data_IF_890025192147
#
_entry.id   IF_890025192147
#
_cell.length_a   1.000
_cell.length_b   1.000
_cell.length_c   1.000
_cell.angle_alpha   90.00
_cell.angle_beta   90.00
_cell.angle_gamma   90.00
#
_symmetry.space_group_name_H-M   'P 1'
#
loop_
_entity.id
_entity.type
_entity.pdbx_description
1 polymer ?
#
# COMPACT_ATOMS: atom_id res chain seq x y z
N UNK A 1 -6.12 29.63 -65.47
CA UNK A 1 -5.44 28.56 -64.71
C UNK A 1 -4.29 28.56 -66.24
N UNK A 2 -4.67 28.22 -67.50
CA UNK A 2 -3.63 28.02 -68.69
C UNK A 2 -2.52 29.14 -68.99
N UNK A 3 -3.07 30.50 -68.42
CA UNK A 3 -2.01 31.68 -68.87
C UNK A 3 -1.05 31.56 -67.63
N UNK A 4 -1.53 31.29 -66.48
CA UNK A 4 0.08 31.26 -65.33
C UNK A 4 0.57 29.79 -65.37
N UNK A 5 0.57 28.48 -66.51
CA UNK A 5 1.03 27.07 -65.89
C UNK A 5 2.45 27.14 -67.33
N UNK A 6 2.21 28.28 -68.22
CA UNK A 6 3.35 28.04 -69.18
C UNK A 6 4.49 29.07 -68.74
N UNK A 7 5.52 28.37 -67.72
CA UNK A 7 6.54 29.01 -67.23
C UNK A 7 7.59 29.89 -68.42
N UNK A 8 7.81 29.24 -68.78
CA UNK A 8 8.49 29.68 -70.05
C UNK A 8 8.31 30.61 -71.24
N UNK A 9 7.30 31.48 -70.93
CA UNK A 9 6.67 32.24 -71.16
C UNK A 9 6.50 33.88 -70.64
N UNK A 10 6.59 33.93 -69.47
CA UNK A 10 6.44 34.75 -68.90
C UNK A 10 7.30 35.18 -67.84
N UNK A 11 6.82 36.39 -67.23
CA UNK A 11 7.83 37.53 -66.55
C UNK A 11 7.55 36.68 -65.39
N UNK A 12 8.48 36.90 -63.85
CA UNK A 12 8.64 36.47 -62.37
C UNK A 12 7.82 37.37 -61.61
N UNK A 13 7.74 38.62 -62.33
CA UNK A 13 6.56 39.45 -61.17
C UNK A 13 5.50 39.34 -61.33
N UNK A 14 4.56 38.83 -63.02
CA UNK A 14 3.14 38.34 -63.17
C UNK A 14 2.79 37.05 -62.18
N UNK A 15 4.01 36.03 -62.19
CA UNK A 15 4.01 34.67 -61.48
C UNK A 15 4.13 34.99 -59.92
N UNK A 16 4.72 35.84 -59.51
CA UNK A 16 4.60 36.36 -57.62
C UNK A 16 3.06 36.75 -57.46
N UNK A 17 2.52 37.48 -58.14
CA UNK A 17 1.30 38.79 -58.46
C UNK A 17 0.32 37.65 -58.23
N UNK A 18 0.23 36.20 -59.61
CA UNK A 18 -0.59 35.41 -59.81
C UNK A 18 -0.85 34.40 -58.35
N UNK A 19 0.16 34.12 -57.87
CA UNK A 19 0.56 33.00 -56.65
C UNK A 19 0.00 34.16 -55.60
N UNK A 20 0.13 35.11 -55.37
CA UNK A 20 -0.20 35.92 -54.19
C UNK A 20 -1.76 36.49 -54.45
N UNK A 21 -2.29 36.53 -55.65
CA UNK A 21 -3.67 36.05 -55.70
C UNK A 21 -4.46 34.87 -55.39
N UNK A 22 -4.20 33.43 -55.73
CA UNK A 22 -4.37 32.62 -55.39
C UNK A 22 -4.14 32.27 -54.24
N UNK A 23 -3.58 32.36 -53.01
CA UNK A 23 -2.84 32.21 -51.59
C UNK A 23 -4.32 33.59 -50.72
N UNK A 24 -4.35 34.70 -51.88
CA UNK A 24 -5.40 34.94 -50.69
C UNK A 24 -6.49 34.73 -51.08
N UNK A 25 -7.03 33.95 -52.41
CA UNK A 25 -8.74 33.96 -52.60
C UNK A 25 -8.69 32.08 -51.70
N UNK A 26 -7.91 31.43 -51.75
CA UNK A 26 -7.78 30.24 -51.04
C UNK A 26 -7.85 30.07 -49.35
N UNK A 27 -6.78 31.06 -48.75
CA UNK A 27 -7.10 31.49 -47.82
C UNK A 27 -7.16 32.41 -46.80
N UNK A 28 -7.73 33.26 -46.89
CA UNK A 28 -8.49 34.30 -46.20
C UNK A 28 -10.10 34.01 -45.99
N UNK A 29 -10.94 32.71 -46.77
CA UNK A 29 -12.28 32.77 -46.19
C UNK A 29 -12.35 32.01 -45.11
N UNK A 30 -13.14 32.20 -44.24
CA UNK A 30 -13.54 32.10 -42.91
C UNK A 30 -14.23 30.54 -42.40
N UNK A 31 -14.84 30.22 -43.81
CA UNK A 31 -15.28 29.21 -43.72
C UNK A 31 -14.21 27.81 -44.11
N UNK A 32 -13.87 26.99 -43.40
CA UNK A 32 -12.81 25.83 -43.71
C UNK A 32 -13.24 24.67 -44.50
N UNK A 33 -14.96 24.67 -44.71
CA UNK A 33 -15.32 23.56 -45.52
C UNK A 33 -15.46 24.09 -47.34
N UNK A 34 -15.55 25.35 -47.14
CA UNK A 34 -15.25 26.36 -48.11
C UNK A 34 -13.47 26.70 -48.42
N UNK A 35 -13.08 26.77 -48.03
CA UNK A 35 -11.60 26.87 -48.23
C UNK A 35 -10.87 25.80 -48.94
N UNK A 36 -11.45 24.23 -47.77
CA UNK A 36 -11.28 23.27 -49.05
C UNK A 36 -11.35 22.96 -50.49
N UNK A 37 -12.73 23.47 -50.26
CA UNK A 37 -13.56 23.22 -51.84
C UNK A 37 -12.33 24.23 -52.90
N UNK A 38 -12.01 25.19 -52.28
CA UNK A 38 -11.44 26.51 -53.30
C UNK A 38 -10.39 25.68 -53.55
N UNK A 39 -9.41 24.90 -52.46
CA UNK A 39 -8.10 24.41 -52.30
C UNK A 39 -8.43 22.99 -53.45
N UNK A 40 -9.50 22.37 -53.56
CA UNK A 40 -9.29 21.58 -54.60
C UNK A 40 -9.78 21.79 -55.68
N UNK A 41 -10.63 22.68 -56.31
CA UNK A 41 -10.65 23.53 -57.40
C UNK A 41 -9.46 23.95 -57.81
N UNK A 42 -8.88 24.76 -57.43
CA UNK A 42 -6.85 24.80 -57.75
C UNK A 42 -6.43 23.10 -57.96
N UNK A 43 -6.07 22.74 -57.14
CA UNK A 43 -5.44 21.13 -57.35
C UNK A 43 -6.79 20.44 -58.77
N UNK A 44 -7.52 20.73 -58.78
CA UNK A 44 -7.93 20.03 -59.94
C UNK A 44 -8.00 20.56 -60.81
N UNK A 45 -7.28 21.60 -61.42
CA UNK A 45 -6.98 22.68 -62.44
C UNK A 45 -5.40 22.33 -62.20
N UNK A 46 -4.91 21.75 -61.47
CA UNK A 46 -3.38 21.04 -61.59
C UNK A 46 -1.83 21.87 -61.10
N UNK A 47 -3.09 22.68 -60.16
CA UNK A 47 -1.96 23.76 -59.27
C UNK A 47 -1.01 23.13 -58.80
N UNK A 48 -1.43 22.02 -57.94
CA UNK A 48 -0.13 21.21 -57.14
C UNK A 48 1.46 20.74 -58.16
N UNK A 49 0.38 20.20 -59.19
CA UNK A 49 1.84 19.48 -60.02
C UNK A 49 2.29 20.46 -60.85
N UNK A 50 2.25 21.84 -60.59
CA UNK A 50 2.61 22.70 -61.64
C UNK A 50 3.42 23.21 -59.81
N UNK A 51 3.31 23.61 -58.88
CA UNK A 51 4.19 24.05 -57.76
C UNK A 51 5.44 23.27 -57.49
N UNK A 52 4.83 21.97 -57.80
CA UNK A 52 6.02 20.66 -57.32
C UNK A 52 7.01 21.14 -58.60
N UNK A 53 6.87 21.55 -59.61
CA UNK A 53 8.24 22.35 -60.41
C UNK A 53 8.66 23.58 -60.66
N UNK A 54 7.45 24.29 -59.92
CA UNK A 54 8.32 25.50 -59.32
C UNK A 54 8.98 26.17 -58.51
N UNK A 55 9.09 24.95 -57.60
CA UNK A 55 9.74 24.82 -55.92
C UNK A 55 11.25 24.69 -56.17
N UNK A 56 11.37 24.53 -57.62
CA UNK A 56 13.11 24.51 -58.07
C UNK A 56 13.58 26.48 -58.49
N UNK A 57 12.77 26.98 -58.54
CA UNK A 57 13.06 28.13 -58.99
C UNK A 57 13.76 29.01 -58.71
N UNK A 58 14.71 29.94 -58.77
CA UNK A 58 15.98 31.02 -59.15
C UNK A 58 15.26 32.03 -57.97
N UNK A 59 13.53 32.14 -58.17
CA UNK A 59 13.36 33.19 -57.43
C UNK A 59 12.85 33.68 -56.12
N UNK A 60 13.41 34.19 -55.71
CA UNK A 60 13.07 34.51 -54.09
C UNK A 60 11.92 34.70 -53.35
N UNK A 61 11.50 35.83 -54.48
CA UNK A 61 9.99 36.14 -54.00
C UNK A 61 9.18 35.20 -54.47
N UNK A 62 9.32 34.76 -55.53
CA UNK A 62 8.31 33.50 -55.88
C UNK A 62 8.24 31.97 -54.91
N UNK A 63 9.55 31.77 -54.92
CA UNK A 63 9.34 30.80 -53.87
C UNK A 63 9.08 31.01 -52.30
N UNK A 64 8.68 32.26 -51.75
CA UNK A 64 8.31 32.74 -50.46
C UNK A 64 6.86 32.45 -50.61
N UNK A 65 6.14 33.16 -51.57
CA UNK A 65 5.00 33.19 -52.01
C UNK A 65 4.25 31.14 -52.34
N UNK A 66 5.28 30.64 -53.04
CA UNK A 66 5.26 29.01 -52.65
C UNK A 66 4.97 28.56 -51.56
N UNK A 67 5.78 28.61 -50.79
CA UNK A 67 6.10 28.54 -49.37
C UNK A 67 4.89 28.92 -48.55
N UNK A 68 4.37 30.05 -48.80
CA UNK A 68 3.00 30.35 -47.90
C UNK A 68 1.75 29.55 -48.36
N UNK A 69 2.13 29.34 -49.67
CA UNK A 69 0.24 28.93 -49.91
C UNK A 69 0.79 26.77 -49.20
N UNK A 70 1.60 26.34 -49.06
CA UNK A 70 2.27 24.90 -48.75
C UNK A 70 1.87 24.62 -47.37
N UNK A 71 2.42 25.99 -46.85
CA UNK A 71 2.33 25.61 -45.43
C UNK A 71 1.21 26.14 -44.83
N UNK A 72 -0.27 26.55 -45.62
CA UNK A 72 -1.57 26.85 -45.51
C UNK A 72 -2.56 25.78 -46.30
N UNK A 73 -2.25 24.71 -46.98
CA UNK A 73 -2.30 23.71 -47.90
C UNK A 73 -3.42 22.88 -46.58
N UNK A 74 -4.82 22.29 -46.30
CA UNK A 74 -5.50 21.58 -45.68
C UNK A 74 -5.20 20.13 -46.22
N UNK A 75 -4.80 19.21 -45.51
CA UNK A 75 -4.59 17.38 -45.69
C UNK A 75 -5.52 17.18 -44.33
N UNK A 76 -6.63 17.03 -45.30
CA UNK A 76 -7.88 16.90 -44.24
C UNK A 76 -7.95 15.14 -44.26
N UNK A 77 -6.66 14.23 -45.06
CA UNK A 77 -6.85 12.71 -44.76
C UNK A 77 -5.77 12.61 -43.49
N UNK A 78 -4.91 13.27 -43.73
CA UNK A 78 -4.02 13.51 -42.45
C UNK A 78 -4.93 14.28 -41.18
N UNK A 79 -5.64 14.88 -41.15
CA UNK A 79 -6.11 15.38 -39.83
C UNK A 79 -7.57 13.92 -39.62
N UNK A 80 -7.79 13.14 -40.20
CA UNK A 80 -8.64 12.06 -39.85
C UNK A 80 -8.09 11.29 -39.30
N UNK A 81 -6.65 11.05 -39.72
CA UNK A 81 -5.86 9.79 -38.96
C UNK A 81 -5.37 10.55 -37.74
N UNK A 82 -5.08 11.74 -37.67
CA UNK A 82 -4.98 11.80 -36.59
C UNK A 82 -5.99 12.23 -35.56
N UNK A 83 -7.86 12.25 -35.87
CA UNK A 83 -8.42 12.24 -34.87
C UNK A 83 -8.66 11.15 -34.33
N UNK A 84 -8.79 9.88 -35.57
CA UNK A 84 -8.77 8.14 -35.28
C UNK A 84 -7.89 8.22 -34.05
N UNK A 85 -6.30 8.77 -34.80
CA UNK A 85 -5.48 8.28 -33.42
C UNK A 85 -5.56 8.84 -32.26
N UNK A 86 -6.25 9.86 -31.96
CA UNK A 86 -6.87 10.96 -31.23
C UNK A 86 -7.52 10.12 -29.76
N UNK A 87 -8.65 9.56 -30.86
CA UNK A 87 -9.95 8.67 -30.49
C UNK A 87 -9.67 7.63 -29.76
N UNK A 88 -8.46 6.74 -30.55
CA UNK A 88 -8.18 5.50 -29.92
C UNK A 88 -6.98 5.90 -28.46
N UNK A 89 -6.77 7.27 -28.37
CA UNK A 89 -5.63 7.19 -27.24
C UNK A 89 -6.65 7.74 -26.25
N UNK A 90 -7.23 8.35 -26.27
CA UNK A 90 -8.54 8.97 -25.06
C UNK A 90 -9.47 7.67 -24.91
N UNK A 91 -9.79 6.17 -25.32
CA UNK A 91 -10.15 4.84 -24.94
C UNK A 91 -9.12 4.47 -24.02
N UNK A 92 -7.74 4.23 -24.56
CA UNK A 92 -6.60 3.75 -23.61
C UNK A 92 -6.85 4.76 -22.49
N UNK A 93 -6.74 5.95 -22.21
CA UNK A 93 -6.83 6.83 -21.56
C UNK A 93 -7.99 6.60 -20.23
N UNK A 94 -9.55 5.95 -20.64
CA UNK A 94 -10.58 5.78 -19.73
C UNK A 94 -10.29 4.02 -19.37
N UNK A 95 -9.73 3.33 -20.29
CA UNK A 95 -9.19 1.84 -19.87
C UNK A 95 -8.40 1.75 -18.38
N UNK A 96 -7.08 2.66 -18.87
CA UNK A 96 -6.47 2.97 -17.27
C UNK A 96 -6.75 4.07 -16.32
N UNK A 97 -7.86 4.57 -16.72
CA UNK A 97 -8.90 5.27 -15.06
C UNK A 97 -9.51 4.33 -14.56
N UNK A 98 -10.33 3.51 -15.44
CA UNK A 98 -11.01 2.54 -14.82
C UNK A 98 -10.13 1.24 -14.83
N UNK A 99 -9.32 1.20 -14.48
CA UNK A 99 -8.32 0.07 -13.72
C UNK A 99 -7.64 0.94 -12.42
N UNK A 100 -7.42 1.47 -12.71
CA UNK A 100 -7.10 2.92 -11.51
C UNK A 100 -8.23 2.73 -10.15
N UNK A 101 -9.37 2.87 -11.26
CA UNK A 101 -10.39 2.72 -9.90
C UNK A 101 -10.68 1.36 -9.37
N UNK A 102 -10.39 0.17 -10.47
CA UNK A 102 -9.91 -1.26 -10.02
C UNK A 102 -9.26 -1.38 -8.96
N UNK A 103 -8.17 -0.82 -9.15
CA UNK A 103 -7.12 -0.70 -8.11
C UNK A 103 -7.45 -0.39 -6.91
N UNK A 104 -7.78 0.79 -6.86
CA UNK A 104 -7.77 1.84 -5.52
C UNK A 104 -9.10 0.98 -4.65
N UNK A 105 -10.32 -0.01 -5.43
CA UNK A 105 -11.16 -0.62 -4.69
C UNK A 105 -10.48 -1.61 -3.93
N UNK A 106 -9.52 -2.49 -4.61
CA UNK A 106 -8.70 -3.38 -3.99
C UNK A 106 -8.21 -3.55 -2.67
N UNK A 107 -6.96 -2.26 -3.01
CA UNK A 107 -6.64 -1.38 -1.91
C UNK A 107 -7.15 -0.96 -0.62
N UNK A 108 -8.46 -0.35 -0.93
CA UNK A 108 -9.67 -0.02 0.14
C UNK A 108 -10.29 -1.60 0.86
N UNK A 109 -10.59 -2.38 -0.23
CA UNK A 109 -11.03 -3.84 0.63
C UNK A 109 -9.59 -4.81 1.68
N UNK A 110 -8.39 -4.34 0.98
CA UNK A 110 -7.51 -4.96 2.08
C UNK A 110 -7.01 -4.45 2.98
N UNK A 111 -7.10 -2.89 2.90
CA UNK A 111 -6.65 -1.76 3.81
C UNK A 111 -7.87 -2.03 5.28
N UNK A 112 -9.36 -3.02 4.88
CA UNK A 112 -10.56 -2.98 5.82
C UNK A 112 -10.10 -4.40 5.91
N UNK A 113 -9.89 -5.07 5.49
CA UNK A 113 -9.29 -6.47 6.12
C UNK A 113 -8.37 -6.49 6.83
N UNK A 114 -6.95 -5.50 7.19
CA UNK A 114 -6.17 -5.40 8.18
C UNK A 114 -6.50 -4.58 9.01
N UNK A 115 -6.96 -4.05 8.89
CA UNK A 115 -7.97 -2.76 10.00
C UNK A 115 -8.61 -3.90 11.16
N UNK A 116 -9.66 -4.96 10.16
CA UNK A 116 -10.42 -5.86 10.99
C UNK A 116 -9.10 -6.66 11.72
N UNK A 117 -8.56 -7.18 11.00
CA UNK A 117 -7.53 -8.29 11.40
C UNK A 117 -6.54 -7.36 12.55
N UNK A 118 -6.23 -6.13 12.81
CA UNK A 118 -5.80 -5.52 13.90
C UNK A 118 -6.48 -5.16 14.93
N UNK A 119 -7.93 -4.92 14.87
CA UNK A 119 -8.38 -4.57 16.04
C UNK A 119 -9.11 -6.40 16.49
N UNK A 120 -9.17 -7.60 16.09
CA UNK A 120 -8.90 -8.82 16.67
C UNK A 120 -7.97 -9.23 17.54
N UNK A 121 -6.62 -8.61 16.79
CA UNK A 121 -5.61 -9.04 17.63
C UNK A 121 -5.29 -8.39 18.47
N UNK A 122 -5.74 -7.04 18.65
CA UNK A 122 -5.66 -5.78 19.79
C UNK A 122 -6.71 -6.48 21.17
N UNK A 123 -7.55 -7.10 20.70
CA UNK A 123 -8.63 -7.52 21.70
C UNK A 123 -8.67 -8.90 22.31
N UNK A 124 -8.15 -9.68 21.27
CA UNK A 124 -6.95 -10.97 22.10
C UNK A 124 -6.08 -10.76 22.53
N UNK A 125 -5.04 -9.55 22.61
CA UNK A 125 -4.18 -9.14 23.19
C UNK A 125 -4.43 -8.75 24.79
N UNK A 126 -5.51 -7.77 25.05
CA UNK A 126 -6.40 -7.46 25.82
C UNK A 126 -6.66 -8.04 26.83
N UNK A 127 -7.49 -9.20 25.71
CA UNK A 127 -8.18 -10.46 27.11
C UNK A 127 -7.05 -10.95 27.65
N UNK A 128 -5.74 -11.68 26.59
CA UNK A 128 -4.43 -12.53 27.24
C UNK A 128 -3.91 -11.94 28.49
N UNK A 129 -4.04 -10.40 28.45
CA UNK A 129 -3.63 -9.31 29.30
C UNK A 129 -4.42 -9.68 30.67
N UNK A 130 -5.52 -8.98 30.77
CA UNK A 130 -6.88 -9.44 31.47
C UNK A 130 -6.51 -11.06 32.43
N UNK A 131 -5.92 -11.93 31.63
CA UNK A 131 -6.37 -13.26 32.35
C UNK A 131 -4.61 -13.58 33.18
N UNK A 132 -3.88 -12.99 32.36
CA UNK A 132 -2.47 -12.66 33.16
C UNK A 132 -2.74 -12.13 34.35
N UNK A 133 -2.98 -10.93 34.41
CA UNK A 133 -3.00 -10.01 35.67
C UNK A 133 -3.82 -10.79 36.77
N UNK A 134 -4.91 -11.26 36.32
CA UNK A 134 -6.31 -12.39 37.41
C UNK A 134 -5.05 -13.29 37.89
N UNK A 135 -4.41 -14.00 36.80
CA UNK A 135 -3.70 -15.31 37.42
C UNK A 135 -2.40 -14.86 38.30
N UNK A 136 -2.10 -13.86 37.80
CA UNK A 136 -1.10 -12.81 39.33
C UNK A 136 -1.72 -12.58 39.97
N UNK A 137 -3.15 -12.27 40.30
CA UNK A 137 -3.94 -11.96 41.17
C UNK A 137 -4.29 -13.13 42.53
N UNK A 138 -4.81 -14.17 41.56
CA UNK A 138 -4.98 -15.27 42.15
C UNK A 138 -4.00 -16.28 42.84
N UNK A 139 -2.24 -15.81 42.46
CA UNK A 139 -1.45 -16.23 43.17
C UNK A 139 -0.95 -15.28 44.01
N UNK A 140 -1.06 -14.76 43.96
CA UNK A 140 -0.19 -13.30 45.29
C UNK A 140 -1.14 -13.55 46.27
N UNK A 141 -2.76 -13.72 46.50
CA UNK A 141 -3.72 -14.48 47.34
C UNK A 141 -3.17 -15.39 47.88
N UNK A 142 -2.79 -16.77 46.93
CA UNK A 142 -2.41 -17.78 47.64
C UNK A 142 -1.16 -17.93 48.31
N UNK A 143 -0.18 -16.74 47.94
CA UNK A 143 1.03 -16.70 48.41
C UNK A 143 0.69 -15.77 50.25
N UNK A 144 0.09 -15.16 50.07
CA UNK A 144 -0.59 -14.24 51.26
C UNK A 144 -1.57 -15.39 52.19
N UNK A 145 -2.30 -16.15 51.84
CA UNK A 145 -2.64 -17.24 52.16
C UNK A 145 -1.87 -18.26 53.03
N UNK A 146 -1.08 -18.79 52.18
CA UNK A 146 0.36 -19.49 52.90
C UNK A 146 0.93 -19.14 53.63
N UNK A 147 1.55 -17.50 53.54
CA UNK A 147 2.24 -16.65 54.32
C UNK A 147 1.56 -16.99 55.69
N UNK A 148 0.40 -16.55 55.56
CA UNK A 148 -0.98 -16.73 56.81
C UNK A 148 -0.47 -17.71 57.82
N UNK A 149 -0.86 -18.88 56.94
CA UNK A 149 -0.92 -20.19 57.41
C UNK A 149 0.38 -20.63 58.57
N UNK A 150 1.82 -20.40 57.66
CA UNK A 150 2.99 -20.32 58.02
C UNK A 150 3.15 -19.89 58.85
N UNK A 151 2.56 -18.76 59.68
CA UNK A 151 2.78 -18.05 61.02
C UNK A 151 2.21 -18.38 61.78
N UNK A 152 0.84 -18.88 61.72
CA UNK A 152 -0.21 -19.88 62.18
C UNK A 152 0.28 -20.98 62.71
N UNK A 153 0.74 -21.70 62.21
CA UNK A 153 1.72 -23.30 61.94
C UNK A 153 2.56 -22.80 63.02
N UNK A 154 3.88 -22.34 62.80
CA UNK A 154 4.50 -21.92 63.65
C UNK A 154 4.35 -21.37 64.89
N UNK A 155 3.42 -20.26 65.30
CA UNK A 155 2.85 -19.53 66.44
C UNK A 155 2.21 -21.26 67.50
N UNK A 156 2.08 -21.92 67.05
CA UNK A 156 1.01 -23.23 67.13
C UNK A 156 2.22 -23.94 68.19
N UNK A 157 2.99 -24.31 66.98
CA UNK A 157 4.03 -24.99 67.60
C UNK A 157 4.73 -24.16 68.32
N UNK A 158 5.06 -23.00 68.72
CA UNK A 158 5.21 -22.80 70.02
C UNK A 158 5.02 -22.71 71.17
N UNK A 159 3.61 -22.39 70.98
CA UNK A 159 2.24 -22.01 71.99
C UNK A 159 2.44 -24.11 72.69
N UNK A 160 2.48 -24.95 71.57
CA UNK A 160 2.27 -26.32 72.38
C UNK A 160 4.09 -26.92 72.77
N UNK A 161 4.89 -25.98 72.51
CA UNK A 161 5.95 -26.17 73.12
C UNK A 161 6.59 -25.87 74.43
N UNK A 162 5.61 -24.63 74.41
CA UNK A 162 5.74 -23.83 75.34
C UNK A 162 4.88 -24.87 76.89
N UNK A 163 3.61 -25.24 76.23
CA UNK A 163 2.59 -25.82 76.69
C UNK A 163 3.37 -27.27 77.52
N UNK A 164 4.17 -27.91 76.64
CA UNK A 164 4.95 -29.27 76.93
C UNK A 164 5.61 -29.27 77.76
N UNK A 165 6.37 -27.93 77.88
CA UNK A 165 7.66 -27.90 78.82
C UNK A 165 6.80 -27.70 80.03
N UNK A 166 5.89 -26.31 80.49
CA UNK A 166 4.94 -26.83 81.28
C UNK A 166 4.10 -27.77 82.12
N UNK A 167 4.02 -28.98 80.89
CA UNK A 167 3.09 -29.64 81.65
C UNK A 167 4.43 -30.66 82.18
N UNK A 168 6.01 -30.65 82.04
CA UNK A 168 6.59 -31.40 81.98
C UNK A 168 7.47 -30.51 83.65
N UNK A 169 7.37 -29.43 83.93
CA UNK A 169 7.65 -28.95 84.96
C UNK A 169 6.58 -29.03 86.13
N UNK A 170 4.89 -29.58 85.67
CA UNK A 170 4.30 -30.27 86.19
C UNK A 170 4.45 -31.38 86.76
N UNK A 171 4.96 -32.53 85.96
CA UNK A 171 5.13 -33.66 86.12
C UNK A 171 6.30 -34.19 86.98
N UNK A 172 7.36 -33.30 86.95
CA UNK A 172 8.47 -33.18 88.07
C UNK A 172 7.83 -32.89 89.20
N UNK A 173 6.40 -32.45 89.46
CA UNK A 173 6.26 -31.84 90.70
C UNK A 173 5.55 -33.34 91.42
N UNK A 174 5.41 -34.10 91.39
CA UNK A 174 4.47 -34.98 91.95
C UNK A 174 4.51 -36.22 91.85
N UNK A 175 4.46 -37.06 92.66
CA UNK A 175 4.60 -38.74 92.99
C UNK A 175 3.10 -39.75 92.57
N UNK A 176 3.77 -40.67 92.42
CA UNK A 176 2.85 -41.85 91.87
C UNK A 176 1.49 -42.39 92.52
N UNK A 177 0.40 -42.26 92.40
CA UNK A 177 -0.28 -43.79 92.76
C UNK A 177 -1.46 -44.90 91.47
N UNK A 178 -1.31 -45.68 92.42
CA UNK A 178 -1.76 -46.78 90.99
C UNK A 178 -3.42 -47.30 91.29
N UNK A 179 -3.88 -48.06 90.80
CA UNK A 179 -5.65 -48.26 90.63
C UNK A 179 -6.15 -49.48 91.05
N UNK A 180 -7.50 -49.51 91.17
CA UNK A 180 -8.01 -51.10 91.41
C UNK A 180 -9.46 -50.89 90.04
N UNK A 181 -9.40 -52.81 89.83
CA UNK A 181 -10.54 -52.26 88.61
C UNK A 181 -11.81 -53.17 89.04
N UNK A 182 -13.06 -53.18 88.21
CA UNK A 182 -14.06 -53.23 87.25
C UNK A 182 -15.39 -53.55 87.34
N UNK A 183 -16.37 -53.66 85.96
CA UNK A 183 -16.25 -54.37 84.95
C UNK A 183 -17.08 -53.34 84.00
N UNK A 184 -17.96 -54.59 82.75
CA UNK A 184 -17.19 -54.02 81.75
C UNK A 184 -18.64 -53.79 80.52
N UNK A 185 -19.36 -52.53 79.94
CA UNK A 185 -20.04 -52.41 78.90
C UNK A 185 -19.38 -50.70 78.37
N UNK A 186 -20.21 -50.74 77.34
CA UNK A 186 -19.97 -51.54 75.64
C UNK A 186 -18.70 -50.01 75.02
N UNK A 187 -18.38 -50.93 74.13
CA UNK A 187 -17.16 -50.02 73.06
C UNK A 187 -17.79 -48.36 72.83
N UNK A 188 -17.59 -47.23 72.33
CA UNK A 188 -18.10 -46.39 71.51
C UNK A 188 -18.51 -46.58 70.42
N UNK A 189 -19.30 -45.63 69.76
CA UNK A 189 -19.87 -45.60 68.43
C UNK A 189 -18.22 -45.28 67.80
N UNK A 190 -18.04 -46.00 66.49
CA UNK A 190 -16.91 -45.20 65.62
C UNK A 190 -17.10 -44.18 65.34
N UNK A 191 -15.99 -43.06 64.96
CA UNK A 191 -16.05 -41.56 64.13
C UNK A 191 -17.00 -42.31 62.96
N UNK A 192 -17.74 -41.37 63.04
CA UNK A 192 -18.70 -40.76 61.06
C UNK A 192 -17.50 -40.61 59.93
N UNK A 193 -17.79 -41.98 59.60
CA UNK A 193 -16.62 -41.93 58.36
C UNK A 193 -17.21 -41.08 57.17
N UNK A 194 -16.45 -39.83 57.36
CA UNK A 194 -16.58 -39.00 55.80
C UNK A 194 -16.53 -39.92 55.18
N UNK A 195 -17.43 -40.02 54.12
CA UNK A 195 -17.34 -40.65 52.98
C UNK A 195 -16.26 -39.97 52.08
N UNK A 196 -15.64 -41.13 51.63
CA UNK A 196 -14.29 -40.97 50.47
C UNK A 196 -15.05 -39.60 49.64
N UNK A 197 -14.76 -38.53 48.85
CA UNK A 197 -14.93 -38.21 47.68
C UNK A 197 -15.31 -39.43 46.58
N UNK A 198 -16.11 -38.80 45.31
CA UNK A 198 -16.26 -39.75 44.76
C UNK A 198 -15.33 -39.79 43.43
N UNK A 199 -15.12 -40.47 42.47
CA UNK A 199 -14.05 -41.14 41.66
C UNK A 199 -14.05 -40.00 40.93
N UNK A 200 -12.91 -39.52 41.02
CA UNK A 200 -12.68 -38.23 39.92
C UNK A 200 -11.79 -39.70 38.83
N UNK A 201 -13.04 -38.63 37.83
CA UNK A 201 -12.89 -39.59 36.43
C UNK A 201 -11.17 -39.39 35.62
N UNK A 202 -10.92 -40.75 34.94
CA UNK A 202 -9.37 -40.75 34.73
C UNK A 202 -9.13 -39.06 33.91
N UNK A 203 -8.04 -38.48 33.96
CA UNK A 203 -7.32 -37.66 33.38
C UNK A 203 -7.54 -38.09 31.74
N UNK A 204 -8.07 -37.28 30.83
CA UNK A 204 -8.35 -37.07 28.88
C UNK A 204 -6.33 -37.81 29.32
N UNK A 205 -6.11 -38.53 28.24
CA UNK A 205 -4.67 -38.51 27.78
C UNK A 205 -4.15 -37.16 27.03
N UNK A 206 -2.90 -37.09 26.95
CA UNK A 206 -2.39 -35.69 26.35
C UNK A 206 -2.52 -35.76 24.93
N UNK A 207 -3.21 -34.62 24.31
CA UNK A 207 -2.78 -34.69 22.86
C UNK A 207 -1.49 -34.78 22.31
N UNK A 208 -1.48 -36.13 20.85
CA UNK A 208 -0.41 -36.08 20.69
C UNK A 208 0.74 -34.71 20.31
N UNK A 209 2.29 -35.29 20.37
CA UNK A 209 2.80 -34.04 20.01
C UNK A 209 2.96 -33.85 18.31
N UNK A 210 3.06 -32.48 17.93
CA UNK A 210 2.91 -32.05 16.44
C UNK A 210 4.19 -32.60 15.90
N UNK A 211 3.61 -33.42 14.94
CA UNK A 211 4.70 -34.63 14.12
C UNK A 211 6.17 -33.50 13.32
N UNK A 212 7.14 -33.20 14.08
CA UNK A 212 8.02 -32.75 13.08
C UNK A 212 8.60 -33.12 11.84
N UNK A 213 7.49 -32.89 10.45
CA UNK A 213 8.19 -33.49 9.28
C UNK A 213 8.79 -32.47 9.03
N UNK A 214 10.41 -33.15 9.10
CA UNK A 214 11.56 -31.79 8.22
C UNK A 214 11.50 -31.80 6.55
N UNK A 215 11.13 -31.04 6.17
CA UNK A 215 11.07 -29.98 4.94
C UNK A 215 12.12 -30.73 3.98
N UNK A 216 11.14 -31.27 2.91
CA UNK A 216 11.55 -31.22 1.58
C UNK A 216 10.28 -30.04 0.59
N UNK A 217 10.55 -28.86 0.13
CA UNK A 217 11.79 -28.58 -0.35
C UNK A 217 11.58 -27.97 -2.00
N UNK A 218 11.14 -26.90 -2.18
CA UNK A 218 10.74 -26.24 -3.07
C UNK A 218 10.97 -24.94 -3.46
N UNK A 219 12.79 -24.31 -4.39
CA UNK A 219 12.83 -23.17 -4.56
C UNK A 219 12.55 -23.05 -5.74
N UNK A 220 11.79 -21.30 -5.52
CA UNK A 220 11.62 -20.68 -6.97
C UNK A 220 12.47 -19.17 -6.43
N UNK A 221 12.59 -18.77 -7.34
CA UNK A 221 14.58 -17.77 -7.56
C UNK A 221 13.69 -16.31 -7.08
N UNK A 222 14.60 -16.26 -5.53
CA UNK A 222 15.01 -14.76 -5.80
C UNK A 222 15.06 -13.66 -7.40
N UNK A 223 14.35 -12.72 -8.21
CA UNK A 223 14.86 -12.62 -9.11
C UNK A 223 14.80 -10.62 -8.27
N UNK A 224 16.44 -10.40 -7.97
CA UNK A 224 16.59 -8.97 -7.15
C UNK A 224 15.99 -8.56 -8.53
N UNK A 225 14.97 -7.25 -7.43
CA UNK A 225 14.31 -6.07 -8.72
C UNK A 225 15.68 -5.04 -8.61
N UNK A 226 15.53 -4.41 -10.22
CA UNK A 226 16.13 -3.54 -10.20
C UNK A 226 16.38 -2.20 -9.49
N UNK A 227 17.47 -2.02 -9.80
CA UNK A 227 17.62 -0.32 -8.84
C UNK A 227 16.57 0.96 -9.33
N UNK A 228 16.14 1.73 -8.13
CA UNK A 228 15.27 2.80 -8.59
C UNK A 228 16.85 4.14 -9.44
N UNK A 229 15.94 4.42 -10.64
CA UNK A 229 17.19 5.59 -11.03
C UNK A 229 17.47 6.90 -10.52
N UNK A 230 18.17 7.21 -10.76
CA UNK A 230 18.76 8.06 -9.66
C UNK A 230 18.10 9.10 -10.07
N UNK A 231 17.36 9.87 -9.01
CA UNK A 231 17.21 11.64 -8.92
C UNK A 231 18.11 12.09 -8.94
N UNK A 232 17.84 13.05 -10.32
CA UNK A 232 18.68 14.17 -10.85
C UNK A 232 19.06 14.68 -12.04
N UNK A 233 19.13 13.52 -13.01
CA UNK A 233 19.25 13.92 -14.38
C UNK A 233 18.20 13.42 -15.60
N UNK A 234 17.15 14.63 -15.58
CA UNK A 234 16.08 14.43 -16.57
C UNK A 234 15.76 16.05 -16.65
N UNK A 235 16.42 16.74 -17.55
CA UNK A 235 16.18 18.07 -17.94
C UNK A 235 15.04 17.74 -18.79
N UNK A 236 13.49 17.71 -18.38
CA UNK A 236 12.27 17.94 -19.24
C UNK A 236 12.69 19.53 -20.29
N UNK A 237 12.03 18.49 -21.58
CA UNK A 237 11.48 19.47 -22.62
C UNK A 237 11.34 20.47 -22.00
N UNK A 238 11.32 21.85 -22.91
CA UNK A 238 10.53 23.07 -22.73
C UNK A 238 9.13 22.98 -23.24
N UNK A 239 7.82 23.09 -22.07
CA UNK A 239 6.35 23.15 -22.81
C UNK A 239 5.83 21.75 -22.15
N UNK A 240 6.81 21.08 -21.34
CA UNK A 240 5.77 20.51 -20.29
C UNK A 240 4.78 20.82 -19.50
N UNK A 241 3.34 21.05 -19.39
CA UNK A 241 2.23 21.78 -18.45
C UNK A 241 1.95 20.44 -17.35
N UNK A 242 3.14 20.33 -15.89
CA UNK A 242 2.89 19.34 -15.24
C UNK A 242 1.53 19.73 -14.47
N UNK A 243 0.41 18.37 -15.04
CA UNK A 243 -0.89 18.14 -14.25
C UNK A 243 -0.45 17.77 -13.13
N UNK A 244 -0.16 18.76 -11.61
CA UNK A 244 0.25 18.71 -10.56
C UNK A 244 -0.56 20.06 -9.59
N UNK A 245 -1.50 19.72 -9.28
CA UNK A 245 -1.53 20.48 -8.26
C UNK A 245 -0.75 20.49 -6.83
N UNK A 246 0.15 21.91 -6.68
CA UNK A 246 1.42 21.99 -5.35
C UNK A 246 0.07 22.14 -4.30
N UNK A 247 0.44 21.04 -3.44
CA UNK A 247 -0.49 21.11 -2.32
C UNK A 247 0.63 21.98 -1.31
N UNK A 248 0.24 23.10 -0.95
CA UNK A 248 0.78 23.98 0.52
C UNK A 248 0.99 23.31 1.46
N UNK A 249 2.30 22.17 1.89
CA UNK A 249 2.05 21.99 3.42
C UNK A 249 2.29 23.25 4.39
N UNK A 250 1.77 23.28 5.40
CA UNK A 250 2.03 24.26 6.00
C UNK A 250 3.02 24.44 6.96
N UNK A 251 3.41 23.34 6.85
CA UNK A 251 4.76 22.60 7.78
C UNK A 251 5.46 22.14 6.70
N UNK A 252 6.87 22.68 6.86
CA UNK A 252 7.93 21.69 5.80
C UNK A 252 8.73 21.10 6.98
N UNK A 253 9.26 19.72 6.30
CA UNK A 253 10.01 19.25 7.34
C UNK A 253 11.52 19.78 6.84
N UNK A 254 12.32 19.64 7.72
CA UNK A 254 13.71 19.91 7.80
C UNK A 254 14.52 19.13 6.87
N UNK A 255 14.83 19.86 5.74
CA UNK A 255 15.55 19.24 5.10
C UNK A 255 17.31 18.75 4.96
N UNK A 256 17.61 17.81 4.95
CA UNK A 256 18.51 17.37 5.25
C UNK A 256 19.39 16.93 4.85
N UNK A 257 20.43 18.13 4.87
CA UNK A 257 21.82 18.42 4.26
C UNK A 257 22.94 17.70 3.99
N UNK A 258 22.24 16.29 3.52
CA UNK A 258 23.34 14.93 3.21
C UNK A 258 24.37 15.59 2.51
N UNK A 259 25.64 15.80 2.97
CA UNK A 259 26.65 15.90 1.63
C UNK A 259 27.58 14.56 2.15
N UNK A 260 27.40 13.92 0.92
CA UNK A 260 28.29 12.90 0.54
C UNK A 260 29.62 12.97 0.99
N UNK A 261 30.57 12.27 2.11
CA UNK A 261 32.04 12.12 2.34
C UNK A 261 32.57 11.65 1.04
N UNK A 262 33.84 12.78 0.20
CA UNK A 262 34.61 12.17 -0.54
C UNK A 262 35.40 11.10 0.34
N UNK A 263 35.86 9.82 -0.14
CA UNK A 263 36.85 9.45 0.33
C UNK A 263 37.90 10.00 0.09
N UNK A 264 39.12 9.87 1.05
CA UNK A 264 40.24 10.47 1.06
C UNK A 264 40.99 10.19 -0.33
N UNK A 265 42.20 11.33 -0.39
CA UNK A 265 43.27 11.41 -1.00
C UNK A 265 44.55 10.95 0.57
#
# INVERSE_FOLDING_TARGET
MEYFINYELFNIDFMVACMQFVNIVVHSVEDMNYRVHLQYEFTALGLDGYLEKLRLTESEELQVQISAYLDNVFDVAALMEDSETKTAALERVQDLEDDLGRALDRVAETEREFMYKLAELESELARVRSECDEMQQKARQTDEEVSTLRKVLKQREEESRIMQKCQQEIQQKMPSAEAPQAPPIPPPPPPAALTPPPPIAPPCPPPPPPSNVRNVGRASPFIPSPPPPIAGQMQAPDGAMTIKRKVQTKYKLPTLNWVALKPNQ
#
